data_IF_093068008343
#
_entry.id   IF_093068008343
#
_cell.length_a   1.000
_cell.length_b   1.000
_cell.length_c   1.000
_cell.angle_alpha   90.00
_cell.angle_beta   90.00
_cell.angle_gamma   90.00
#
_symmetry.space_group_name_H-M   'P 1'
#
loop_
_entity.id
_entity.type
_entity.pdbx_description
1 polymer ?
#
# COMPACT_ATOMS: atom_id res chain seq x y z
N UNK A 1 -17.87 6.76 -13.91
CA UNK A 1 -17.81 5.31 -14.58
C UNK A 1 -16.24 4.84 -13.64
N UNK A 2 -16.14 3.99 -12.74
CA UNK A 2 -14.52 3.61 -12.08
C UNK A 2 -14.50 2.32 -13.01
N UNK A 3 -13.22 2.26 -13.44
CA UNK A 3 -12.70 0.86 -14.17
C UNK A 3 -11.09 0.99 -13.56
N UNK A 4 -11.07 -0.92 -13.50
CA UNK A 4 -10.31 -1.53 -12.28
C UNK A 4 -9.45 -2.21 -12.60
N UNK A 5 -8.28 -2.24 -13.52
CA UNK A 5 -7.17 -3.08 -13.77
C UNK A 5 -6.51 -3.19 -13.09
N UNK A 6 -6.38 -5.00 -13.06
CA UNK A 6 -5.33 -5.57 -12.45
C UNK A 6 -3.45 -5.50 -13.02
N UNK A 7 -2.93 -4.91 -12.53
CA UNK A 7 -1.42 -4.72 -12.98
C UNK A 7 -0.60 -5.99 -12.49
N UNK A 8 -0.56 -6.60 -11.60
CA UNK A 8 -0.14 -7.69 -10.88
C UNK A 8 -0.30 -8.15 -9.55
N UNK A 9 0.41 -9.54 -9.05
CA UNK A 9 -0.06 -10.20 -8.08
C UNK A 9 1.28 -11.25 -7.25
N UNK A 10 1.15 -11.23 -6.14
CA UNK A 10 2.03 -11.82 -6.16
C UNK A 10 1.42 -12.61 -4.45
N UNK A 11 2.55 -13.64 -3.65
CA UNK A 11 2.15 -14.22 -2.51
C UNK A 11 3.40 -14.54 -1.67
N UNK A 12 2.50 -14.43 -0.25
CA UNK A 12 4.12 -14.58 0.66
C UNK A 12 3.50 -15.05 1.91
N UNK A 13 4.47 -15.37 2.96
CA UNK A 13 4.32 -15.45 4.31
C UNK A 13 4.80 -14.54 4.93
N UNK A 14 3.74 -13.71 5.80
CA UNK A 14 4.08 -12.71 7.08
C UNK A 14 5.05 -13.57 8.28
N UNK A 15 5.98 -13.45 8.45
CA UNK A 15 6.49 -14.17 9.79
C UNK A 15 6.47 -13.23 11.11
N UNK A 16 5.95 -12.25 11.02
CA UNK A 16 5.19 -11.11 11.89
C UNK A 16 3.96 -11.41 12.61
N UNK A 17 2.90 -11.55 11.24
CA UNK A 17 2.09 -12.13 12.38
C UNK A 17 1.36 -14.02 12.14
N UNK A 18 2.35 -14.30 11.25
CA UNK A 18 2.42 -15.78 11.14
C UNK A 18 1.29 -15.98 10.15
N UNK A 19 1.12 -15.38 9.59
CA UNK A 19 -0.22 -15.29 8.05
C UNK A 19 0.57 -15.95 6.31
N UNK A 20 -0.32 -16.18 6.28
CA UNK A 20 -0.07 -15.98 4.33
C UNK A 20 -0.95 -14.78 3.99
N UNK A 21 -0.25 -13.96 2.66
CA UNK A 21 -1.14 -12.96 2.24
C UNK A 21 -0.75 -12.83 1.10
N UNK A 22 -1.51 -12.25 0.36
CA UNK A 22 -2.02 -12.19 -1.13
C UNK A 22 -1.62 -10.52 -1.04
N UNK A 23 -0.92 -10.19 -2.02
CA UNK A 23 -0.81 -8.81 -2.96
C UNK A 23 -1.32 -8.18 -3.97
N UNK A 24 -1.95 -7.59 -4.42
CA UNK A 24 -2.22 -7.11 -5.54
C UNK A 24 -2.57 -5.66 -5.88
N UNK A 25 -1.89 -5.07 -6.97
CA UNK A 25 -1.48 -4.07 -7.67
C UNK A 25 -2.67 -3.57 -8.70
N UNK A 26 -3.44 -2.33 -8.59
CA UNK A 26 -4.36 -2.30 -9.19
C UNK A 26 -4.02 -0.74 -9.60
N UNK A 27 -4.77 -1.20 -11.33
CA UNK A 27 -4.82 0.58 -11.74
C UNK A 27 -6.39 1.16 -11.42
N UNK A 28 -6.63 2.41 -10.73
CA UNK A 28 -8.22 2.49 -10.93
C UNK A 28 -7.81 4.08 -11.96
N UNK A 29 -8.83 4.38 -13.05
CA UNK A 29 -9.05 4.99 -13.69
C UNK A 29 -10.58 5.05 -13.70
N UNK A 30 -10.76 6.66 -13.36
CA UNK A 30 -11.84 7.47 -12.92
C UNK A 30 -12.15 8.95 -13.36
N UNK A 31 -13.04 9.13 -14.12
CA UNK A 31 -13.47 10.53 -14.82
C UNK A 31 -14.06 11.14 -13.54
N UNK A 32 -13.01 12.68 -13.85
CA UNK A 32 -13.72 13.43 -12.97
C UNK A 32 -14.97 14.11 -13.25
N UNK A 33 -15.63 15.35 -13.04
CA UNK A 33 -16.72 15.61 -13.38
C UNK A 33 -16.39 16.95 -14.34
N UNK A 34 -15.06 16.88 -14.76
CA UNK A 34 -14.53 17.94 -15.92
C UNK A 34 -14.22 16.73 -16.70
N UNK A 35 -14.05 15.48 -16.80
CA UNK A 35 -13.87 14.70 -18.02
C UNK A 35 -12.84 14.30 -18.48
N UNK A 36 -11.76 14.58 -17.11
CA UNK A 36 -10.34 14.43 -17.17
C UNK A 36 -10.23 13.19 -16.45
N UNK A 37 -9.28 12.24 -17.35
CA UNK A 37 -9.13 10.55 -16.84
C UNK A 37 -8.09 10.85 -15.73
N UNK A 38 -8.33 10.16 -14.67
CA UNK A 38 -7.32 10.51 -13.59
C UNK A 38 -7.02 8.87 -13.16
N UNK A 39 -5.90 8.73 -12.89
CA UNK A 39 -5.00 7.23 -13.13
C UNK A 39 -4.53 6.99 -11.66
N UNK A 40 -5.12 6.44 -10.71
CA UNK A 40 -4.48 5.83 -9.58
C UNK A 40 -4.00 4.74 -9.63
N UNK A 41 -2.82 4.34 -8.48
CA UNK A 41 -2.21 3.23 -8.58
C UNK A 41 -2.52 2.83 -6.86
N UNK A 42 -3.24 1.41 -6.69
CA UNK A 42 -3.61 1.23 -5.41
C UNK A 42 -2.66 -0.28 -5.19
N UNK A 43 -2.82 -0.58 -4.01
CA UNK A 43 -2.34 -1.32 -3.56
C UNK A 43 -3.10 -2.60 -2.27
N UNK A 44 -3.61 -4.01 -2.50
CA UNK A 44 -4.80 -4.65 -1.75
C UNK A 44 -3.66 -5.71 -1.11
N UNK A 45 -4.33 -6.00 0.46
CA UNK A 45 -3.66 -7.37 0.88
C UNK A 45 -4.62 -8.12 1.23
N UNK A 46 -4.89 -9.28 0.72
CA UNK A 46 -5.69 -10.32 1.68
C UNK A 46 -4.99 -11.07 2.73
N UNK A 47 -5.30 -11.65 3.65
CA UNK A 47 -4.93 -12.16 4.75
C UNK A 47 -5.39 -13.49 4.81
N UNK A 48 -4.90 -14.36 4.60
CA UNK A 48 -5.35 -15.96 4.98
C UNK A 48 -6.33 -15.87 6.43
N UNK A 49 -5.53 -15.23 7.08
CA UNK A 49 -6.39 -15.58 8.81
C UNK A 49 -7.64 -14.95 9.21
N UNK A 50 -7.62 -13.75 8.05
CA UNK A 50 -9.32 -12.79 8.43
C UNK A 50 -9.84 -13.03 6.92
N UNK A 51 -9.21 -13.79 6.07
CA UNK A 51 -10.33 -14.49 4.98
C UNK A 51 -10.62 -13.30 4.40
N UNK A 52 -10.26 -11.89 4.34
CA UNK A 52 -10.66 -10.60 3.81
C UNK A 52 -9.33 -9.69 2.90
N UNK A 53 -9.75 -8.91 2.13
CA UNK A 53 -8.93 -7.94 1.31
C UNK A 53 -8.91 -6.59 2.50
N UNK A 54 -7.32 -5.95 2.02
CA UNK A 54 -7.89 -4.78 2.93
C UNK A 54 -7.10 -3.75 1.59
N UNK A 55 -7.37 -2.66 1.48
CA UNK A 55 -6.31 -1.52 0.88
C UNK A 55 -5.04 -1.35 1.70
N UNK A 56 -4.35 -1.17 1.42
CA UNK A 56 -2.89 -0.27 2.31
C UNK A 56 -2.65 1.33 1.54
N UNK A 57 -2.52 2.28 2.57
CA UNK A 57 -2.34 3.50 2.23
C UNK A 57 -1.20 4.08 1.24
N UNK A 58 -1.21 4.46 0.49
CA UNK A 58 0.08 4.91 0.17
C UNK A 58 0.91 5.86 0.74
N UNK A 59 0.27 6.93 1.80
CA UNK A 59 1.01 7.16 3.03
C UNK A 59 1.74 6.71 3.87
N UNK A 60 1.88 5.46 3.93
CA UNK A 60 1.97 4.74 5.39
C UNK A 60 3.48 5.18 5.40
N UNK A 61 4.60 5.56 4.20
CA UNK A 61 5.75 5.53 5.03
C UNK A 61 6.60 7.03 4.92
N UNK A 62 5.68 8.09 4.88
CA UNK A 62 5.23 9.13 5.07
C UNK A 62 5.28 9.68 6.59
N UNK A 63 4.47 8.85 7.27
CA UNK A 63 4.91 9.06 8.72
C UNK A 63 5.65 8.84 9.75
N UNK A 64 6.69 8.02 9.21
CA UNK A 64 7.89 7.49 9.42
C UNK A 64 9.41 7.66 9.33
N UNK A 65 9.34 9.30 8.92
CA UNK A 65 10.73 9.82 8.33
C UNK A 65 10.92 11.15 9.70
N UNK A 66 10.20 11.06 10.55
CA UNK A 66 10.31 12.18 11.84
C UNK A 66 10.94 11.93 13.12
N UNK A 67 11.31 10.65 13.63
CA UNK A 67 11.40 10.09 15.07
C UNK A 67 13.30 9.90 15.05
N UNK A 68 13.96 10.22 13.95
CA UNK A 68 15.27 9.18 13.78
C UNK A 68 16.50 11.04 14.13
N UNK A 69 16.24 11.94 15.20
CA UNK A 69 17.21 12.65 16.01
C UNK A 69 18.22 11.63 15.74
N UNK A 70 19.47 11.57 15.01
CA UNK A 70 20.41 11.16 15.24
C UNK A 70 21.19 12.21 16.16
N UNK A 71 21.44 11.91 17.82
CA UNK A 71 22.05 12.65 18.40
C UNK A 71 23.85 12.20 18.42
N UNK A 72 24.54 13.37 17.74
CA UNK A 72 25.69 13.44 17.00
C UNK A 72 26.41 13.81 19.52
N UNK A 73 26.60 12.29 19.77
CA UNK A 73 27.10 12.14 20.50
C UNK A 73 28.86 13.46 20.41
N UNK A 74 28.75 14.28 20.91
CA UNK A 74 30.11 15.31 20.47
C UNK A 74 30.85 14.27 22.12
N UNK A 75 32.49 13.57 21.16
CA UNK A 75 33.02 13.38 22.24
C UNK A 75 33.93 14.83 22.80
N UNK A 76 33.99 15.21 23.86
CA UNK A 76 35.26 16.48 24.19
C UNK A 76 36.34 15.08 25.05
#
# INVERSE_FOLDING_TARGET
>A
MVNVYFHSVGFGFDSVSNDFKAVRLLNVQSRSASNLLHISQEAEVYSVSSGSWRQLDPKFWETNEGDGEDQEEVNQ
#
